data_IF_106763145933
#
_entry.id   IF_106763145933
#
_cell.length_a   1.000
_cell.length_b   1.000
_cell.length_c   1.000
_cell.angle_alpha   90.00
_cell.angle_beta   90.00
_cell.angle_gamma   90.00
#
_symmetry.space_group_name_H-M   'P 1'
#
loop_
_entity.id
_entity.type
_entity.pdbx_description
1 polymer ?
#
# COMPACT_ATOMS: atom_id res chain seq x y z
N UNK A 1 15.40 -3.05 6.09
CA UNK A 1 14.05 -3.25 5.97
C UNK A 1 13.76 -2.77 4.65
N UNK A 2 12.98 -2.78 3.84
CA UNK A 2 13.36 -2.06 2.36
C UNK A 2 11.48 -1.62 2.68
N UNK A 3 11.30 -0.30 2.13
CA UNK A 3 9.74 0.31 2.28
C UNK A 3 8.82 -0.33 1.02
N UNK A 4 9.38 -0.36 0.18
CA UNK A 4 8.68 -0.88 -0.87
C UNK A 4 9.07 -2.57 -0.83
N UNK A 5 8.44 -3.21 -1.73
CA UNK A 5 8.47 -5.25 -1.67
C UNK A 5 8.95 -5.22 -3.05
N UNK A 6 8.87 -4.33 -4.22
CA UNK A 6 8.96 -5.26 -5.64
C UNK A 6 9.22 -3.10 -6.03
N UNK A 7 9.61 -3.46 -7.47
CA UNK A 7 10.30 -2.25 -8.11
C UNK A 7 8.88 -1.54 -8.91
N UNK A 8 7.72 -2.33 -9.01
CA UNK A 8 6.40 -1.31 -9.44
C UNK A 8 5.79 -0.80 -8.26
N UNK A 9 5.62 -1.01 -7.53
CA UNK A 9 5.18 -0.21 -6.01
C UNK A 9 6.34 0.86 -5.86
N UNK A 10 7.51 0.91 -5.86
CA UNK A 10 8.27 1.60 -5.88
C UNK A 10 8.03 3.29 -6.85
N UNK A 11 8.13 2.21 -8.22
CA UNK A 11 7.59 3.10 -9.37
C UNK A 11 6.61 3.93 -9.24
N UNK A 12 5.54 3.12 -8.86
CA UNK A 12 3.90 3.78 -8.32
C UNK A 12 4.23 4.88 -7.31
N UNK A 13 5.20 4.70 -6.42
CA UNK A 13 5.10 6.03 -5.22
C UNK A 13 5.42 6.80 -6.22
N UNK A 14 6.58 7.44 -6.98
CA UNK A 14 7.85 8.17 -7.40
C UNK A 14 7.62 8.72 -8.43
N UNK A 15 6.77 7.79 -9.43
CA UNK A 15 6.34 8.30 -10.92
C UNK A 15 4.99 8.82 -10.84
N UNK A 16 3.69 7.96 -10.26
CA UNK A 16 2.50 8.04 -10.41
C UNK A 16 1.81 7.11 -11.38
N UNK A 17 2.99 6.35 -11.93
CA UNK A 17 2.68 5.29 -13.00
C UNK A 17 3.47 4.18 -13.06
N UNK A 18 3.23 3.32 -13.71
CA UNK A 18 4.07 2.00 -13.87
C UNK A 18 3.56 0.92 -15.13
N UNK A 19 4.53 0.51 -15.91
CA UNK A 19 4.34 0.55 -17.53
C UNK A 19 3.19 -0.83 -17.49
N UNK A 20 3.38 -1.92 -16.15
CA UNK A 20 2.78 -3.11 -16.16
C UNK A 20 1.26 -2.57 -16.21
N UNK A 21 0.96 -1.67 -15.15
CA UNK A 21 -0.40 -2.08 -14.64
C UNK A 21 -1.46 -0.80 -15.61
N UNK A 22 -2.39 -0.83 -14.96
CA UNK A 22 -3.72 0.01 -15.51
C UNK A 22 -3.18 1.65 -15.19
N UNK A 23 -3.45 2.68 -15.60
CA UNK A 23 -3.26 3.56 -15.19
C UNK A 23 -4.28 4.45 -14.07
N UNK A 24 -5.62 3.71 -14.48
CA UNK A 24 -6.49 4.31 -13.57
C UNK A 24 -5.92 3.93 -12.38
N UNK A 25 -5.93 2.37 -12.22
CA UNK A 25 -5.29 1.83 -10.81
C UNK A 25 -3.95 1.99 -10.33
N UNK A 26 -3.00 2.79 -11.37
CA UNK A 26 -1.51 2.96 -10.47
C UNK A 26 -1.52 4.67 -10.06
N UNK A 27 -2.96 5.47 -10.75
CA UNK A 27 -2.91 6.60 -9.91
C UNK A 27 -3.83 6.43 -8.77
N UNK A 28 -4.63 5.80 -8.51
CA UNK A 28 -5.10 5.25 -7.15
C UNK A 28 -3.85 5.18 -6.31
N UNK A 29 -3.22 3.66 -6.44
CA UNK A 29 -2.10 2.51 -5.51
C UNK A 29 -1.49 4.17 -5.20
N UNK A 30 -1.14 5.07 -6.03
CA UNK A 30 0.15 6.32 -5.99
C UNK A 30 -0.49 7.54 -4.69
N UNK A 31 -2.02 7.71 -4.73
CA UNK A 31 -2.65 8.58 -4.28
C UNK A 31 -3.05 7.96 -2.17
N UNK A 32 -2.63 6.17 -2.21
CA UNK A 32 -2.74 5.65 -1.09
C UNK A 32 -1.79 5.44 -0.36
N UNK A 33 -0.79 5.49 -1.52
CA UNK A 33 0.89 4.90 -0.65
C UNK A 33 1.30 6.01 -0.26
N UNK A 34 1.08 7.25 -0.40
CA UNK A 34 2.08 8.58 -0.08
C UNK A 34 1.51 8.64 1.48
N UNK A 35 0.14 8.92 1.70
CA UNK A 35 -0.40 8.80 3.46
C UNK A 35 -0.23 7.44 4.22
N UNK A 36 -0.20 6.10 3.40
CA UNK A 36 0.18 5.62 3.84
C UNK A 36 1.90 5.21 4.32
N UNK A 37 2.80 5.82 3.50
CA UNK A 37 4.33 6.20 3.84
C UNK A 37 4.58 7.22 5.01
N UNK A 38 3.93 8.21 5.12
CA UNK A 38 3.59 9.16 6.00
C UNK A 38 2.41 8.45 7.00
N UNK A 39 2.13 7.88 7.15
CA UNK A 39 1.20 7.69 8.39
C UNK A 39 2.20 7.36 9.99
N UNK A 40 2.02 7.65 10.88
CA UNK A 40 2.48 7.51 12.52
C UNK A 40 1.87 6.39 12.96
N UNK A 41 0.82 6.26 12.99
CA UNK A 41 -0.47 5.61 13.40
C UNK A 41 -1.39 4.43 12.72
N UNK A 42 -1.80 3.04 12.87
CA UNK A 42 -2.34 3.04 12.02
C UNK A 42 -4.00 3.87 12.09
N UNK A 43 -4.43 4.49 13.52
CA UNK A 43 -5.37 5.52 13.28
C UNK A 43 -4.98 6.53 12.06
N UNK A 44 -4.54 6.62 11.48
CA UNK A 44 -3.75 7.91 10.53
C UNK A 44 -4.12 7.10 9.12
N UNK A 45 -3.94 5.51 9.19
CA UNK A 45 -4.51 4.99 7.92
C UNK A 45 -6.04 4.92 7.75
N UNK A 46 -6.31 4.62 8.95
CA UNK A 46 -8.37 4.22 9.25
C UNK A 46 -8.51 5.50 8.70
N UNK A 47 -8.54 6.81 9.02
CA UNK A 47 -8.65 8.09 8.14
C UNK A 47 -9.33 8.13 6.76
N UNK A 48 -8.73 7.32 6.03
CA UNK A 48 -8.35 7.25 4.13
C UNK A 48 -8.72 6.00 3.69
N UNK A 49 -8.95 5.00 4.65
CA UNK A 49 -9.46 3.57 4.07
C UNK A 49 -9.60 2.55 5.61
N UNK A 50 -10.19 1.93 5.33
CA UNK A 50 -10.34 0.93 6.45
C UNK A 50 -9.54 -0.24 5.97
N UNK A 51 -9.05 -0.44 7.08
CA UNK A 51 -7.57 -1.54 7.11
C UNK A 51 -8.20 -2.94 7.65
N UNK A 52 -7.25 -3.82 6.52
CA UNK A 52 -7.86 -5.49 6.58
C UNK A 52 -6.85 -6.47 6.67
N UNK A 53 -6.81 -7.73 7.20
CA UNK A 53 -5.93 -8.58 8.09
C UNK A 53 -5.90 -9.08 5.97
N UNK A 54 -4.30 -9.14 5.60
CA UNK A 54 -4.28 -10.02 4.28
C UNK A 54 -4.63 -11.80 4.86
N UNK A 55 -5.31 -12.19 3.90
CA UNK A 55 -5.66 -14.13 4.73
C UNK A 55 -4.67 -14.61 4.33
N UNK A 56 -3.99 -14.33 3.36
CA UNK A 56 -2.82 -15.37 2.78
C UNK A 56 -1.10 -14.99 3.75
N UNK A 57 -0.90 -13.97 4.78
CA UNK A 57 -0.09 -13.46 5.09
C UNK A 57 -0.54 -13.29 6.59
N UNK A 58 0.25 -13.82 7.28
CA UNK A 58 0.10 -13.96 8.91
C UNK A 58 0.53 -11.88 9.37
N UNK A 59 -0.27 -11.59 10.26
CA UNK A 59 0.65 -10.09 10.37
C UNK A 59 0.58 -8.94 9.33
N UNK A 60 -0.21 -9.14 7.97
CA UNK A 60 0.30 -8.37 7.12
C UNK A 60 -1.25 -7.76 6.53
N UNK A 61 -1.10 -6.62 6.72
CA UNK A 61 -2.28 -5.30 6.53
C UNK A 61 -2.74 -5.19 5.04
N UNK A 62 -3.61 -4.11 5.16
CA UNK A 62 -4.09 -3.87 3.17
C UNK A 62 -4.97 -2.88 3.44
N UNK A 63 -4.94 -2.03 2.61
CA UNK A 63 -5.93 -0.90 2.48
C UNK A 63 -6.47 -1.18 1.11
N UNK A 64 -7.64 -0.67 0.36
CA UNK A 64 -8.34 -1.04 -0.66
C UNK A 64 -7.89 0.43 -1.27
N UNK A 65 -7.67 -0.04 -2.62
CA UNK A 65 -7.07 0.76 -3.80
C UNK A 65 -8.28 0.72 -4.53
N UNK A 66 -8.76 -0.14 -5.30
CA UNK A 66 -9.74 -0.53 -6.70
C UNK A 66 -10.45 -1.86 -6.94
N UNK A 67 -11.47 -2.01 -6.32
CA UNK A 67 -12.88 -3.36 -6.75
C UNK A 67 -11.74 -4.46 -5.43
N UNK A 68 -11.07 -5.43 -6.59
CA UNK A 68 -10.24 -6.65 -5.55
C UNK A 68 -8.35 -6.13 -5.69
N UNK A 69 -8.07 -4.49 -5.98
CA UNK A 69 -6.87 -4.55 -5.97
C UNK A 69 -6.42 -3.62 -3.92
N UNK A 70 -5.47 -3.92 -3.44
CA UNK A 70 -5.20 -3.54 -2.25
C UNK A 70 -3.45 -3.09 -2.26
N UNK A 71 -3.28 -2.01 -1.53
CA UNK A 71 -2.07 -1.63 -0.88
C UNK A 71 -1.66 -2.85 0.46
N UNK A 72 -0.95 -3.48 0.74
CA UNK A 72 -0.67 -4.23 1.37
C UNK A 72 0.73 -4.28 2.50
N UNK A 73 0.61 -4.40 3.43
CA UNK A 73 1.81 -3.45 4.06
C UNK A 73 2.21 -4.95 5.03
N UNK A 74 3.39 -4.68 6.05
CA UNK A 74 3.81 -4.79 7.28
C UNK A 74 3.75 -3.22 7.88
N UNK A 75 3.57 -3.67 9.36
CA UNK A 75 3.54 -2.42 10.10
C UNK A 75 4.54 -2.94 11.06
N UNK A 76 4.80 -1.66 11.54
CA UNK A 76 5.63 -1.67 12.78
C UNK A 76 5.68 -0.58 13.84
N UNK A 77 5.22 -0.12 15.13
CA UNK A 77 5.09 0.78 15.50
C UNK A 77 6.31 1.48 16.04
N UNK A 78 5.76 3.03 15.71
CA UNK A 78 7.01 3.85 15.98
C UNK A 78 7.83 4.07 14.26
N UNK A 79 7.46 3.22 13.31
CA UNK A 79 8.52 3.59 12.34
C UNK A 79 7.34 3.00 10.78
N UNK A 80 5.92 2.63 10.85
CA UNK A 80 4.87 2.60 10.50
C UNK A 80 5.05 1.68 8.88
N UNK A 81 4.64 1.56 7.97
CA UNK A 81 4.41 0.76 6.85
C UNK A 81 5.94 0.39 6.28
N UNK A 82 5.95 -0.66 5.81
CA UNK A 82 7.15 -1.40 5.28
C UNK A 82 7.23 -2.49 4.57
N UNK A 83 7.37 -3.29 3.25
CA UNK A 83 7.33 -3.89 2.68
C UNK A 83 6.23 -3.54 1.41
N UNK A 84 5.73 -2.64 1.18
CA UNK A 84 4.32 -1.81 0.74
C UNK A 84 4.40 -2.93 -0.42
N UNK A 85 3.13 -3.76 -1.12
CA UNK A 85 3.16 -3.97 -2.30
C UNK A 85 1.81 -3.81 -2.87
N UNK A 86 1.23 -3.88 -4.03
CA UNK A 86 -0.19 -4.05 -4.78
C UNK A 86 -0.29 -5.36 -5.30
N UNK A 87 -1.46 -5.73 -4.17
CA UNK A 87 -1.59 -6.98 -4.81
C UNK A 87 -3.42 -7.19 -4.74
N UNK A 88 -3.79 -8.36 -5.34
CA UNK A 88 -5.21 -8.52 -5.95
C UNK A 88 -5.61 -9.65 -5.21
N UNK A 89 -7.16 -9.61 -4.42
CA UNK A 89 -7.23 -10.39 -3.86
C UNK A 89 -8.34 -11.41 -4.71
#
# INVERSE_FOLDING_TARGET
MERFADDIIEEIYWTRFAGCVEQHLSIKAHKIAHPLLAARSLQDVDVYGPIFRWPNSAGRLGVPVDGKWYLTFDWVEGEGAFAIRLERR
#
